data_IF_664177773481
#
_entry.id   IF_664177773481
#
_cell.length_a   1.000
_cell.length_b   1.000
_cell.length_c   1.000
_cell.angle_alpha   90.00
_cell.angle_beta   90.00
_cell.angle_gamma   90.00
#
_symmetry.space_group_name_H-M   'P 1'
#
loop_
_entity.id
_entity.type
_entity.pdbx_description
1 polymer ?
#
# COMPACT_ATOMS: atom_id res chain seq x y z
N UNK A 1 6.99 18.95 18.94
CA UNK A 1 6.13 17.87 17.69
C UNK A 1 4.78 18.23 17.55
N UNK A 2 4.35 18.95 16.52
CA UNK A 2 2.96 19.65 16.82
C UNK A 2 1.97 18.92 15.89
N UNK A 3 0.92 19.07 16.20
CA UNK A 3 -0.51 17.85 15.77
C UNK A 3 -0.68 18.62 14.59
N UNK A 4 -0.34 18.71 13.72
CA UNK A 4 -0.69 19.36 12.39
C UNK A 4 -0.55 18.48 11.22
N UNK A 5 0.60 17.74 11.44
CA UNK A 5 0.57 16.89 10.14
C UNK A 5 0.03 15.49 10.66
N UNK A 6 -1.02 15.59 11.11
CA UNK A 6 -1.86 14.57 11.27
C UNK A 6 -3.15 14.88 10.97
N UNK A 7 -3.49 16.39 10.49
CA UNK A 7 -5.30 16.97 10.06
C UNK A 7 -5.26 17.34 8.84
N UNK A 8 -4.25 17.11 8.33
CA UNK A 8 -4.21 17.82 6.79
C UNK A 8 -5.16 16.45 6.03
N UNK A 9 -5.01 15.10 6.52
CA UNK A 9 -5.60 14.27 5.60
C UNK A 9 -7.23 13.99 5.74
N UNK A 10 -7.56 14.74 6.93
CA UNK A 10 -9.13 14.69 6.99
C UNK A 10 -10.12 15.23 5.46
N UNK A 11 -9.02 15.71 4.73
CA UNK A 11 -9.97 16.50 3.36
C UNK A 11 -9.50 14.95 2.49
N UNK A 12 -10.65 14.68 1.38
CA UNK A 12 -10.58 13.84 0.40
C UNK A 12 -10.18 12.21 0.46
N UNK A 13 -10.61 11.38 1.38
CA UNK A 13 -11.61 10.62 1.74
C UNK A 13 -11.67 9.01 0.94
N UNK A 14 -10.67 8.60 -0.12
CA UNK A 14 -11.32 7.21 -0.52
C UNK A 14 -9.90 6.30 -0.17
N UNK A 15 -10.28 5.70 1.07
CA UNK A 15 -9.18 4.70 0.93
C UNK A 15 -9.51 3.49 0.00
N UNK A 16 -7.98 2.72 -0.35
CA UNK A 16 -9.17 1.74 -1.25
C UNK A 16 -8.38 0.21 -1.23
N UNK A 17 -9.36 -0.65 -0.75
CA UNK A 17 -8.90 -2.08 -0.43
C UNK A 17 -7.92 -2.22 -1.21
N UNK A 18 -6.72 -2.65 -0.91
CA UNK A 18 -5.37 -3.68 -1.39
C UNK A 18 -4.57 -4.91 -0.15
N UNK A 19 -4.23 -5.56 -0.90
CA UNK A 19 -4.05 -6.91 -0.45
C UNK A 19 -2.10 -7.04 -0.08
N UNK A 20 -1.83 -6.34 1.22
CA UNK A 20 -0.51 -6.73 2.06
C UNK A 20 -0.86 -8.54 2.32
N UNK A 21 0.10 -9.38 2.12
CA UNK A 21 0.78 -10.75 2.70
C UNK A 21 -0.47 -11.37 3.04
N UNK A 22 -1.38 -11.19 2.12
CA UNK A 22 -3.11 -11.72 2.20
C UNK A 22 -4.16 -11.83 3.09
N UNK A 23 -3.72 -10.30 3.63
CA UNK A 23 -4.61 -9.32 4.35
C UNK A 23 -5.28 -8.39 3.42
N UNK A 24 -6.62 -8.01 3.67
CA UNK A 24 -6.56 -6.62 3.14
C UNK A 24 -6.57 -5.25 4.26
N UNK A 25 -6.13 -4.69 3.49
CA UNK A 25 -5.39 -2.99 4.30
C UNK A 25 -6.08 -2.01 3.72
N UNK A 26 -6.32 -1.03 4.25
CA UNK A 26 -7.05 0.01 3.38
C UNK A 26 -5.81 0.82 3.13
N UNK A 27 -5.55 1.76 2.11
CA UNK A 27 -4.77 2.39 1.77
C UNK A 27 -4.85 3.31 0.72
N UNK A 28 -4.08 4.18 0.96
CA UNK A 28 -4.85 5.98 -0.20
C UNK A 28 -3.99 5.27 -1.30
N UNK A 29 -5.12 5.56 -2.55
CA UNK A 29 -4.74 5.39 -3.52
C UNK A 29 -3.34 6.21 -4.22
N UNK A 30 -2.87 5.67 -4.96
CA UNK A 30 -1.36 6.27 -5.64
C UNK A 30 -1.60 7.87 -6.13
N UNK A 31 -3.17 7.89 -6.68
CA UNK A 31 -3.45 8.91 -7.43
C UNK A 31 -3.15 10.04 -6.20
N UNK A 32 -4.09 9.80 -4.77
CA UNK A 32 -3.40 10.82 -4.09
C UNK A 32 -2.53 10.98 -3.49
N UNK A 33 -1.16 10.09 -3.42
CA UNK A 33 -0.40 10.23 -3.18
C UNK A 33 0.83 11.55 -3.42
N UNK A 34 1.26 11.95 -2.13
CA UNK A 34 2.02 13.52 -2.39
C UNK A 34 3.46 13.00 -3.06
N UNK A 35 3.87 14.01 -3.48
CA UNK A 35 5.06 13.54 -4.32
C UNK A 35 6.29 13.50 -2.84
N UNK A 36 5.85 14.15 -1.78
CA UNK A 36 7.13 13.89 -0.89
C UNK A 36 7.10 12.32 -0.17
N UNK A 37 5.76 12.10 -0.04
CA UNK A 37 6.14 10.46 -0.04
C UNK A 37 6.21 9.47 -0.47
N UNK A 38 6.30 9.84 -2.48
CA UNK A 38 7.12 8.77 -3.38
C UNK A 38 8.10 9.26 -3.54
N UNK A 39 9.01 10.55 -3.02
CA UNK A 39 10.70 10.40 -2.57
C UNK A 39 11.08 10.02 -1.62
N UNK A 40 9.93 9.52 -0.63
CA UNK A 40 10.38 8.84 0.94
C UNK A 40 10.40 7.04 0.56
N UNK A 41 9.42 6.72 -0.40
CA UNK A 41 9.67 5.57 -1.11
C UNK A 41 10.99 5.30 -1.91
N UNK A 42 11.01 5.89 -2.68
CA UNK A 42 12.60 6.63 -3.50
C UNK A 42 14.03 6.24 -2.44
N UNK A 43 13.60 6.52 -1.25
CA UNK A 43 14.67 7.44 -0.57
C UNK A 43 15.23 5.69 0.39
N UNK A 44 14.03 4.59 0.24
CA UNK A 44 13.82 3.29 0.88
C UNK A 44 13.35 3.45 2.53
N UNK A 45 12.82 4.81 2.85
CA UNK A 45 11.94 5.22 3.90
C UNK A 45 10.54 4.79 3.87
N UNK A 46 10.68 3.07 3.68
CA UNK A 46 9.12 2.40 3.72
C UNK A 46 8.38 2.48 5.38
N UNK A 47 9.00 2.72 5.73
CA UNK A 47 8.26 2.97 7.24
C UNK A 47 7.34 3.90 7.63
N UNK A 48 7.99 5.14 7.26
CA UNK A 48 7.76 6.80 7.30
C UNK A 48 6.29 7.05 6.02
N UNK A 49 6.16 5.91 4.56
CA UNK A 49 5.93 5.56 3.22
C UNK A 49 4.64 4.87 4.01
N UNK A 50 4.87 4.39 4.38
CA UNK A 50 3.84 3.05 5.23
C UNK A 50 2.20 3.94 5.82
N UNK A 51 3.17 4.36 6.95
CA UNK A 51 2.64 5.15 7.96
C UNK A 51 1.86 6.51 7.31
N UNK A 52 1.81 7.01 6.29
CA UNK A 52 1.18 7.73 5.84
C UNK A 52 0.17 7.21 4.91
N UNK A 53 0.08 6.37 4.05
CA UNK A 53 -0.23 5.44 2.92
C UNK A 53 -1.42 4.66 3.17
N UNK A 54 -0.86 4.25 4.45
CA UNK A 54 -1.82 3.09 5.06
C UNK A 54 -3.07 3.56 6.03
N UNK A 55 -3.52 3.08 6.50
CA UNK A 55 -4.78 3.45 7.75
C UNK A 55 -4.55 3.40 8.74
N UNK A 56 -4.62 3.93 10.09
CA UNK A 56 -4.04 3.73 11.30
C UNK A 56 -4.35 2.98 12.00
N UNK A 57 -5.38 1.92 12.10
CA UNK A 57 -5.79 0.95 12.44
C UNK A 57 -4.95 -0.36 11.43
N UNK A 58 -4.76 -0.19 10.34
CA UNK A 58 -4.14 -1.21 9.41
C UNK A 58 -2.69 -1.37 9.80
N UNK A 59 -1.73 0.12 9.97
CA UNK A 59 -0.84 0.43 10.24
C UNK A 59 0.06 -0.94 11.58
N UNK A 60 -0.40 -0.80 12.20
CA UNK A 60 -0.36 -1.93 13.65
C UNK A 60 0.17 -3.08 12.64
N UNK A 61 -1.09 -3.61 11.90
CA UNK A 61 -0.66 -5.09 11.45
C UNK A 61 0.35 -4.71 10.47
N UNK A 62 1.14 -4.30 9.54
CA UNK A 62 1.88 -3.78 8.63
C UNK A 62 3.38 -3.84 9.66
N UNK A 63 3.37 -3.55 10.80
CA UNK A 63 4.51 -3.31 11.70
C UNK A 63 4.66 -5.04 12.51
N UNK A 64 3.47 -5.60 12.67
CA UNK A 64 3.28 -7.15 12.69
C UNK A 64 3.57 -7.89 12.24
N UNK A 65 3.40 -8.16 10.83
CA UNK A 65 3.87 -9.14 9.67
C UNK A 65 5.12 -8.68 9.16
N UNK A 66 5.61 -7.26 9.73
CA UNK A 66 6.92 -7.02 8.81
C UNK A 66 7.32 -7.54 7.28
N UNK A 67 6.72 -6.90 6.80
CA UNK A 67 6.79 -7.18 4.98
C UNK A 67 7.95 -7.21 4.24
N UNK A 68 8.05 -8.19 3.80
CA UNK A 68 9.93 -8.10 3.18
C UNK A 68 9.56 -6.55 1.90
N UNK A 69 10.94 -6.32 1.85
CA UNK A 69 10.68 -5.03 0.84
C UNK A 69 10.23 -5.67 -0.79
N UNK A 70 10.22 -6.85 -1.33
CA UNK A 70 9.76 -7.46 -2.64
C UNK A 70 8.22 -7.39 -2.36
N UNK A 71 7.51 -7.40 -1.20
CA UNK A 71 6.01 -7.79 -1.04
C UNK A 71 5.44 -6.69 -0.60
N UNK A 72 6.26 -5.89 0.16
CA UNK A 72 5.83 -4.00 -0.05
C UNK A 72 5.85 -3.57 -1.50
N UNK A 73 6.96 -3.63 -2.24
CA UNK A 73 6.94 -2.97 -3.54
C UNK A 73 5.65 -3.59 -4.36
N UNK A 74 5.62 -4.55 -4.07
CA UNK A 74 4.13 -5.66 -5.17
C UNK A 74 2.94 -5.03 -4.39
N UNK A 75 2.77 -4.89 -3.12
CA UNK A 75 1.63 -4.40 -2.68
C UNK A 75 1.22 -2.75 -3.18
N UNK A 76 2.41 -2.20 -3.30
CA UNK A 76 2.23 -0.63 -3.86
C UNK A 76 2.10 -0.67 -5.17
N UNK A 77 2.86 -1.80 -6.09
CA UNK A 77 2.06 -2.00 -7.12
C UNK A 77 0.73 -2.23 -7.88
N UNK A 78 0.26 -3.21 -6.87
CA UNK A 78 -1.25 -3.87 -6.33
C UNK A 78 -2.08 -2.58 -6.20
N UNK A 79 -2.27 -1.97 -5.43
CA UNK A 79 -3.06 -0.83 -4.86
C UNK A 79 -2.87 0.02 -5.73
N UNK A 80 -1.55 0.26 -7.15
CA UNK A 80 -1.55 1.12 -7.92
C UNK A 80 -2.50 0.68 -9.13
N UNK A 81 -2.40 -0.82 -9.29
CA UNK A 81 -3.33 -1.16 -10.33
C UNK A 81 -4.62 -1.45 -10.19
N UNK A 82 -5.43 -1.48 -8.34
CA UNK A 82 -6.68 -1.40 -8.46
C UNK A 82 -7.16 0.38 -8.47
N UNK A 83 -6.43 1.32 -7.96
CA UNK A 83 -6.77 2.59 -8.41
C UNK A 83 -7.15 3.46 -9.57
N UNK A 84 -7.50 2.56 -10.58
CA UNK A 84 -7.28 2.79 -12.03
C UNK A 84 -6.80 3.64 -13.36
N UNK A 85 -5.48 4.14 -12.35
CA UNK A 85 -4.17 4.62 -13.50
C UNK A 85 -2.76 3.55 -12.95
N UNK A 86 -2.72 2.83 -14.42
CA UNK A 86 -1.53 2.02 -14.25
C UNK A 86 -0.66 2.50 -14.32
N UNK A 87 0.23 2.71 -13.57
CA UNK A 87 1.27 3.40 -13.01
C UNK A 87 2.68 2.53 -14.10
N UNK A 88 2.80 2.93 -15.39
CA UNK A 88 2.93 1.95 -16.72
C UNK A 88 4.12 1.16 -16.24
N UNK A 89 3.48 -0.19 -15.71
CA UNK A 89 3.81 -1.72 -16.96
C UNK A 89 2.76 -2.94 -16.48
N UNK A 90 2.44 -3.38 -17.54
CA UNK A 90 1.66 -4.38 -17.29
C UNK A 90 2.07 -5.47 -16.15
N UNK A 91 2.19 -5.53 -14.97
CA UNK A 91 2.41 -6.44 -14.11
C UNK A 91 1.21 -7.47 -13.87
N UNK A 92 1.88 -8.97 -13.91
CA UNK A 92 0.77 -10.22 -14.49
C UNK A 92 0.40 -10.90 -13.26
N UNK A 93 -1.02 -11.73 -13.26
CA UNK A 93 -1.71 -11.86 -12.46
C UNK A 93 -0.92 -12.67 -10.94
N UNK A 94 -1.19 -12.07 -10.23
CA UNK A 94 -0.65 -12.65 -8.82
C UNK A 94 -1.31 -14.35 -9.20
N UNK A 95 -0.88 -14.98 -9.24
CA UNK A 95 -1.37 -16.61 -8.94
C UNK A 95 -1.20 -17.20 -7.66
N UNK A 96 -3.01 -16.88 -7.36
CA UNK A 96 -3.28 -17.76 -6.05
C UNK A 96 -3.27 -19.49 -6.34
N UNK A 97 -2.18 -19.76 -5.95
CA UNK A 97 -1.77 -21.64 -6.35
C UNK A 97 -2.82 -22.11 -4.97
N UNK A 98 -4.04 -22.36 -5.96
CA UNK A 98 -5.04 -23.37 -5.29
C UNK A 98 -4.20 -24.80 -5.76
N UNK A 99 -3.79 -25.93 -5.64
CA UNK A 99 -3.85 -27.33 -5.80
C UNK A 99 -5.24 -28.20 -6.03
N UNK A 100 -5.78 -27.88 -7.26
CA UNK A 100 -6.72 -28.89 -7.79
C UNK A 100 -6.31 -30.04 -7.62
N UNK A 101 -6.55 -30.47 -6.35
CA UNK A 101 -5.86 -32.30 -5.99
C UNK A 101 -6.97 -33.20 -7.42
N UNK A 102 -5.88 -33.39 -8.47
CA UNK A 102 -6.05 -34.51 -9.45
C UNK A 102 -7.19 -35.61 -8.50
N UNK A 103 -8.61 -36.12 -9.09
CA UNK A 103 -9.03 -37.30 -9.17
C UNK A 103 -9.95 -37.43 -9.68
#
# INVERSE_FOLDING_TARGET
>A
MSAADAQEIEAEGHYVAAELCGEEVQVIPPSAWRASWQRALNQGQIDFFAEKILHPDDYDFFLEVDPTLEEWLTFVEDASSRSGEPLGKSAARSRSGRPTRRR
#
